data_IF_711007735575
#
_entry.id   IF_711007735575
#
_cell.length_a   1.000
_cell.length_b   1.000
_cell.length_c   1.000
_cell.angle_alpha   90.00
_cell.angle_beta   90.00
_cell.angle_gamma   90.00
#
_symmetry.space_group_name_H-M   'P 1'
#
loop_
_entity.id
_entity.type
_entity.pdbx_description
1 polymer ?
#
# COMPACT_ATOMS: atom_id res chain seq x y z
N UNK A 1 -11.52 3.71 21.38
CA UNK A 1 -11.94 2.35 21.57
C UNK A 1 -10.56 2.21 22.93
N UNK A 2 -11.02 1.81 24.18
CA UNK A 2 -10.12 1.19 24.93
C UNK A 2 -9.25 -0.06 25.00
N UNK A 3 -8.12 0.03 25.77
CA UNK A 3 -7.29 -1.14 25.74
C UNK A 3 -7.79 -2.60 25.87
N UNK A 4 -9.00 -2.94 27.08
CA UNK A 4 -9.61 -3.69 27.67
C UNK A 4 -10.79 -4.04 26.30
N UNK A 5 -11.69 -3.08 25.43
CA UNK A 5 -12.27 -3.32 24.60
C UNK A 5 -11.56 -4.42 23.07
N UNK A 6 -9.94 -3.47 22.67
CA UNK A 6 -9.59 -4.27 21.69
C UNK A 6 -9.08 -5.40 22.41
N UNK A 7 -8.82 -5.51 23.20
CA UNK A 7 -7.99 -7.10 24.03
C UNK A 7 -9.44 -7.85 24.32
N UNK A 8 -10.10 -7.43 24.43
CA UNK A 8 -11.47 -8.63 24.53
C UNK A 8 -11.85 -9.08 23.00
N UNK A 9 -11.59 -8.42 22.22
CA UNK A 9 -12.53 -8.75 20.77
C UNK A 9 -11.47 -10.32 20.26
N UNK A 10 -13.04 -11.10 19.75
CA UNK A 10 -11.97 -12.58 19.31
C UNK A 10 -11.65 -12.16 17.77
N UNK A 11 -10.63 -13.04 17.38
CA UNK A 11 -9.73 -13.53 16.30
C UNK A 11 -10.23 -14.66 15.86
N UNK A 12 -10.22 -15.14 14.55
CA UNK A 12 -9.97 -16.80 14.24
C UNK A 12 -8.05 -16.49 14.18
N UNK A 13 -7.86 -18.25 14.31
CA UNK A 13 -6.36 -18.34 14.60
C UNK A 13 -5.87 -19.45 13.88
N UNK A 14 -4.69 -19.78 12.32
CA UNK A 14 -5.09 -20.30 11.95
C UNK A 14 -3.33 -20.88 12.95
N UNK A 15 -3.02 -22.38 12.57
CA UNK A 15 -1.76 -22.61 12.54
C UNK A 15 -0.66 -22.04 11.48
N UNK A 16 -1.21 -21.95 10.47
CA UNK A 16 -0.63 -21.26 8.91
C UNK A 16 -1.37 -21.47 8.20
N UNK A 17 -1.01 -20.24 7.12
CA UNK A 17 -1.71 -19.69 6.15
C UNK A 17 -2.43 -20.47 5.26
N UNK A 18 -2.16 -22.28 4.96
CA UNK A 18 -2.93 -23.31 4.11
C UNK A 18 -3.72 -23.71 4.73
N UNK A 19 -3.93 -23.71 6.81
CA UNK A 19 -4.63 -24.54 7.02
C UNK A 19 -6.11 -23.96 7.31
N UNK A 20 -6.62 -24.82 7.87
CA UNK A 20 -8.51 -24.58 8.35
C UNK A 20 -8.15 -23.82 9.35
N UNK A 21 -9.46 -22.94 9.99
CA UNK A 21 -9.30 -22.35 11.34
C UNK A 21 -9.00 -23.45 12.45
N UNK A 22 -8.30 -23.04 13.59
CA UNK A 22 -7.84 -24.02 14.59
C UNK A 22 -8.92 -23.57 15.37
N UNK A 23 -9.10 -22.27 16.04
CA UNK A 23 -10.06 -21.95 16.84
C UNK A 23 -10.23 -19.88 16.58
N UNK A 24 -11.50 -19.53 17.92
CA UNK A 24 -11.47 -17.89 17.93
C UNK A 24 -10.77 -17.91 18.79
N UNK A 25 -9.84 -16.87 19.43
CA UNK A 25 -9.51 -16.39 20.33
C UNK A 25 -9.17 -14.74 20.89
N UNK A 26 -9.02 -14.28 21.63
CA UNK A 26 -9.13 -12.82 22.44
C UNK A 26 -8.02 -12.82 21.91
N UNK A 27 -7.76 -10.92 21.04
CA UNK A 27 -6.61 -10.46 20.25
C UNK A 27 -5.27 -10.11 21.59
N UNK A 28 -6.38 -10.07 22.74
CA UNK A 28 -4.89 -9.64 24.26
C UNK A 28 -4.03 -11.50 24.05
N UNK A 29 -5.10 -12.72 23.88
CA UNK A 29 -3.87 -13.38 23.78
C UNK A 29 -3.23 -13.66 22.51
N UNK A 30 -3.46 -12.87 21.60
CA UNK A 30 -2.49 -13.00 20.22
C UNK A 30 -1.55 -12.12 20.78
N UNK A 31 -1.50 -11.54 21.22
CA UNK A 31 -0.54 -9.97 21.60
C UNK A 31 0.03 -10.11 22.32
N UNK A 32 -0.25 -11.10 23.45
CA UNK A 32 0.34 -11.62 24.41
C UNK A 32 1.79 -12.77 24.05
N UNK A 33 0.94 -13.38 22.93
CA UNK A 33 2.04 -14.47 22.52
C UNK A 33 3.28 -13.81 21.64
N UNK A 34 2.98 -12.61 20.84
CA UNK A 34 4.01 -11.97 20.25
C UNK A 34 4.82 -11.31 21.29
N UNK A 35 4.46 -10.81 22.36
CA UNK A 35 5.43 -10.19 23.58
C UNK A 35 6.02 -11.18 24.15
N UNK A 36 5.48 -12.34 24.35
CA UNK A 36 5.89 -13.30 25.16
C UNK A 36 7.26 -14.20 24.40
N UNK A 37 7.48 -13.93 22.92
CA UNK A 37 7.75 -14.79 21.82
C UNK A 37 7.88 -15.99 21.67
N UNK A 38 6.52 -15.94 21.48
CA UNK A 38 6.05 -17.45 21.61
C UNK A 38 6.48 -18.30 20.39
N UNK A 39 6.94 -17.54 19.07
CA UNK A 39 7.22 -17.97 17.89
C UNK A 39 9.19 -17.78 17.47
N UNK A 40 9.60 -17.53 19.30
CA UNK A 40 11.09 -17.14 18.62
C UNK A 40 12.13 -17.33 17.41
N UNK A 41 12.04 -18.96 17.83
CA UNK A 41 13.07 -20.02 16.89
C UNK A 41 12.37 -19.54 15.35
N UNK A 42 11.05 -19.76 14.88
CA UNK A 42 11.20 -19.44 13.35
C UNK A 42 10.89 -18.28 12.89
N UNK A 43 10.66 -17.15 14.06
CA UNK A 43 11.47 -15.73 13.67
C UNK A 43 12.39 -15.48 13.11
N UNK A 44 13.38 -15.96 14.05
CA UNK A 44 14.85 -15.79 14.50
C UNK A 44 15.77 -16.07 12.87
N UNK A 45 15.27 -17.15 12.81
CA UNK A 45 15.48 -17.96 11.29
C UNK A 45 15.11 -17.56 10.20
N UNK A 46 13.59 -17.08 10.33
CA UNK A 46 13.35 -16.19 9.03
C UNK A 46 13.64 -14.77 9.18
N UNK A 47 14.21 -13.90 10.14
CA UNK A 47 15.07 -12.61 10.04
C UNK A 47 16.84 -12.99 9.20
N UNK A 48 17.15 -13.98 9.87
CA UNK A 48 18.54 -14.80 9.03
C UNK A 48 18.77 -15.17 8.07
N UNK A 49 17.23 -15.65 7.25
CA UNK A 49 17.35 -15.74 6.32
C UNK A 49 17.03 -14.32 5.14
N UNK A 50 16.33 -13.74 5.52
CA UNK A 50 15.93 -12.41 5.42
C UNK A 50 17.30 -11.18 5.37
N UNK A 51 17.90 -11.48 6.27
CA UNK A 51 19.82 -10.90 6.31
C UNK A 51 20.12 -11.36 5.42
N UNK A 52 20.26 -12.41 4.67
CA UNK A 52 21.42 -13.12 3.62
C UNK A 52 20.92 -12.93 2.63
N UNK A 53 19.59 -11.88 2.42
CA UNK A 53 18.97 -12.46 1.04
C UNK A 53 18.14 -13.23 0.37
N UNK A 54 17.92 -14.73 1.40
CA UNK A 54 17.44 -15.77 0.88
C UNK A 54 16.03 -15.49 1.08
N UNK A 55 15.33 -15.23 0.12
CA UNK A 55 14.08 -14.92 -0.13
C UNK A 55 13.04 -15.79 -0.38
N UNK A 56 13.56 -16.75 -1.20
CA UNK A 56 13.09 -18.48 -0.81
C UNK A 56 13.23 -19.33 0.84
N UNK A 57 14.19 -18.89 1.42
CA UNK A 57 14.33 -19.64 2.33
C UNK A 57 13.39 -18.87 3.83
N UNK A 58 13.02 -17.30 3.50
CA UNK A 58 12.49 -16.34 4.39
C UNK A 58 11.09 -16.76 4.00
N UNK A 59 10.46 -17.17 2.52
CA UNK A 59 8.98 -17.58 2.86
C UNK A 59 8.84 -18.85 2.63
N UNK A 60 9.77 -19.50 2.96
CA UNK A 60 9.12 -21.15 3.40
C UNK A 60 8.87 -21.52 5.03
N UNK A 61 9.99 -20.20 5.93
CA UNK A 61 9.85 -20.73 7.17
C UNK A 61 9.13 -19.53 7.55
N UNK A 62 8.47 -18.54 6.88
CA UNK A 62 7.42 -17.42 7.19
C UNK A 62 6.50 -18.51 6.71
N UNK A 63 5.89 -19.07 6.20
CA UNK A 63 4.59 -20.06 5.46
C UNK A 63 4.43 -21.15 6.37
N UNK A 64 5.53 -21.36 7.95
CA UNK A 64 5.48 -22.03 8.98
C UNK A 64 4.46 -21.32 10.15
N UNK A 65 4.08 -20.05 10.00
CA UNK A 65 4.45 -19.30 11.32
C UNK A 65 2.67 -19.46 11.40
N UNK A 66 2.10 -19.58 12.22
CA UNK A 66 0.75 -18.59 12.36
C UNK A 66 0.18 -17.79 12.38
N UNK A 67 -1.01 -17.75 11.73
CA UNK A 67 -2.06 -16.64 11.74
C UNK A 67 -2.86 -16.11 12.07
N UNK A 68 -3.69 -14.87 11.96
CA UNK A 68 -4.63 -14.78 12.33
C UNK A 68 -5.18 -13.52 11.58
N UNK A 69 -6.95 -13.86 11.53
CA UNK A 69 -7.48 -12.84 10.98
C UNK A 69 -7.85 -11.53 11.75
N UNK A 70 -7.19 -10.79 12.18
CA UNK A 70 -8.00 -9.90 13.12
C UNK A 70 -9.08 -8.84 12.32
N UNK A 71 -9.50 -8.59 11.57
CA UNK A 71 -10.49 -7.99 10.80
C UNK A 71 -11.93 -8.19 11.45
N UNK A 72 -11.82 -9.74 11.97
CA UNK A 72 -13.46 -10.40 12.69
C UNK A 72 -12.58 -12.21 12.68
N UNK A 73 -13.98 -12.62 13.15
CA UNK A 73 -14.28 -14.20 13.35
C UNK A 73 -14.87 -14.89 11.77
N UNK A 74 -14.51 -16.12 11.58
CA UNK A 74 -14.66 -16.61 10.20
C UNK A 74 -14.82 -18.53 10.36
N UNK A 75 -15.54 -18.48 9.84
CA UNK A 75 -16.03 -20.10 9.98
C UNK A 75 -15.30 -20.96 9.94
N UNK A 76 -14.67 -21.58 8.65
CA UNK A 76 -13.45 -22.67 8.71
C UNK A 76 -12.72 -22.63 7.94
N UNK A 77 -12.80 -21.36 7.01
CA UNK A 77 -11.44 -20.75 6.35
C UNK A 77 -11.24 -19.36 6.82
N UNK A 78 -10.73 -18.41 6.02
CA UNK A 78 -10.82 -16.97 5.59
C UNK A 78 -11.18 -16.10 4.60
N UNK A 79 -12.31 -17.17 3.90
CA UNK A 79 -13.00 -15.95 2.95
C UNK A 79 -13.86 -15.18 3.59
N UNK A 80 -13.86 -13.50 2.69
CA UNK A 80 -14.94 -12.84 2.64
C UNK A 80 -16.31 -13.03 2.99
N UNK A 81 -17.03 -14.17 2.55
CA UNK A 81 -17.74 -14.45 2.54
C UNK A 81 -18.34 -15.39 3.81
N UNK A 82 -17.26 -16.36 4.28
CA UNK A 82 -17.30 -16.58 5.33
C UNK A 82 -16.97 -15.78 6.84
N UNK A 83 -16.98 -14.28 6.57
CA UNK A 83 -16.89 -13.91 8.12
C UNK A 83 -18.15 -13.64 9.24
N UNK A 84 -17.86 -14.38 9.85
CA UNK A 84 -19.06 -14.01 11.11
C UNK A 84 -19.93 -13.13 11.90
N UNK A 85 -18.58 -12.51 12.03
CA UNK A 85 -18.51 -10.91 12.99
C UNK A 85 -17.06 -10.36 12.41
N UNK A 86 -17.42 -9.39 12.36
CA UNK A 86 -16.46 -7.90 11.92
C UNK A 86 -16.13 -6.86 12.75
N UNK A 87 -14.87 -6.65 13.28
CA UNK A 87 -14.66 -6.29 14.29
C UNK A 87 -14.72 -4.77 14.37
N UNK A 88 -14.64 -4.31 12.79
CA UNK A 88 -14.23 -3.04 12.50
C UNK A 88 -12.91 -2.56 12.62
N UNK A 89 -12.13 -3.43 12.45
CA UNK A 89 -10.26 -3.11 13.33
C UNK A 89 -9.49 -3.43 11.32
N UNK A 90 -9.18 -2.67 11.08
CA UNK A 90 -8.08 -2.33 10.20
C UNK A 90 -6.42 -2.45 10.85
N UNK A 91 -5.86 -3.33 9.68
CA UNK A 91 -4.22 -4.25 10.07
C UNK A 91 -3.56 -3.30 9.06
N UNK A 92 -2.90 -2.54 9.25
CA UNK A 92 -1.93 -1.90 8.46
C UNK A 92 -0.77 -2.66 8.81
N UNK A 93 0.07 -2.58 7.65
CA UNK A 93 0.94 -3.39 7.45
C UNK A 93 1.72 -2.63 6.60
N UNK A 94 3.30 -2.42 7.16
CA UNK A 94 4.34 -1.17 6.97
C UNK A 94 5.76 -2.21 6.03
N UNK A 95 5.93 -2.28 5.12
CA UNK A 95 7.34 -2.97 4.83
C UNK A 95 8.17 -2.44 4.60
N UNK A 96 9.27 -3.19 4.56
CA UNK A 96 10.63 -2.87 3.51
C UNK A 96 11.32 -1.13 4.00
N UNK A 97 11.33 -1.28 5.14
CA UNK A 97 11.85 -0.06 6.32
C UNK A 97 13.28 -0.24 6.16
N UNK A 98 13.91 0.58 5.40
CA UNK A 98 15.63 0.70 6.08
C UNK A 98 15.90 0.82 7.67
N UNK A 99 16.88 0.51 8.53
CA UNK A 99 17.50 0.45 9.62
C UNK A 99 17.02 1.95 10.31
N UNK A 100 17.27 2.74 9.63
CA UNK A 100 17.24 4.21 10.21
C UNK A 100 15.62 4.79 10.42
N UNK A 101 14.73 3.56 9.33
CA UNK A 101 13.48 4.04 9.29
C UNK A 101 12.84 3.73 10.08
N UNK A 102 13.07 2.66 10.82
CA UNK A 102 12.46 2.12 11.99
C UNK A 102 12.03 3.12 13.12
N UNK A 103 12.96 3.65 14.10
CA UNK A 103 12.84 4.22 14.70
C UNK A 103 11.96 5.42 15.06
N UNK A 104 12.12 5.95 13.88
CA UNK A 104 11.05 7.18 13.35
C UNK A 104 9.84 6.68 13.05
N UNK A 105 9.63 5.65 12.37
CA UNK A 105 8.17 5.11 11.83
C UNK A 105 7.40 5.00 13.34
N UNK A 106 8.50 4.26 14.29
CA UNK A 106 7.85 3.81 15.79
C UNK A 106 7.11 4.94 16.47
N UNK A 107 8.04 5.80 16.25
CA UNK A 107 8.10 7.17 17.29
C UNK A 107 6.54 7.99 16.34
N UNK A 108 6.08 7.98 15.15
CA UNK A 108 5.09 8.16 14.56
C UNK A 108 3.85 7.46 15.54
N UNK A 109 3.33 6.26 14.64
CA UNK A 109 2.69 5.40 15.12
C UNK A 109 2.02 5.39 16.72
N UNK A 110 3.18 5.62 17.55
CA UNK A 110 3.13 5.78 18.82
C UNK A 110 2.27 7.39 19.38
N UNK A 111 2.92 8.28 18.51
CA UNK A 111 2.06 9.73 18.54
C UNK A 111 0.74 9.90 17.84
N UNK A 112 0.77 9.11 17.22
CA UNK A 112 -0.52 8.64 16.47
C UNK A 112 -2.07 8.33 17.11
N UNK A 113 -3.10 9.17 16.90
CA UNK A 113 -4.28 8.94 17.65
C UNK A 113 -5.00 8.07 17.42
N UNK A 114 -5.01 7.26 16.12
CA UNK A 114 -5.70 6.16 15.60
C UNK A 114 -5.15 4.79 16.02
N UNK A 115 -4.18 4.23 15.75
CA UNK A 115 -3.51 3.63 15.91
C UNK A 115 -3.97 2.78 17.14
N UNK A 116 -4.08 1.93 17.49
CA UNK A 116 -4.65 1.24 18.93
C UNK A 116 -3.01 0.48 19.30
N UNK A 117 -2.76 -0.66 18.44
CA UNK A 117 -1.74 -1.35 18.99
C UNK A 117 -0.78 -1.32 17.60
N UNK A 118 0.56 -2.02 18.16
CA UNK A 118 1.44 -2.11 16.69
C UNK A 118 2.86 -2.76 17.07
N UNK A 119 3.47 -3.79 16.50
CA UNK A 119 4.39 -4.50 16.41
C UNK A 119 5.24 -4.64 15.25
N UNK A 120 6.54 -5.20 15.64
CA UNK A 120 7.80 -5.42 14.57
C UNK A 120 6.95 -6.69 14.07
N UNK A 121 7.09 -6.32 12.27
CA UNK A 121 6.81 -7.42 11.42
C UNK A 121 7.59 -8.56 11.55
N UNK A 122 7.07 -10.00 11.14
CA UNK A 122 7.85 -11.15 11.02
C UNK A 122 9.28 -10.82 10.24
N UNK A 123 9.56 -10.24 9.14
CA UNK A 123 10.63 -9.76 8.52
C UNK A 123 11.83 -8.77 9.37
N UNK A 124 11.44 -8.54 10.63
CA UNK A 124 12.34 -7.35 11.21
C UNK A 124 12.23 -5.61 10.55
N UNK A 125 12.02 -5.92 9.49
CA UNK A 125 12.17 -4.84 8.71
C UNK A 125 10.62 -3.95 8.20
N UNK A 126 9.84 -3.96 9.11
CA UNK A 126 8.35 -3.01 9.30
C UNK A 126 7.34 -3.19 10.15
N UNK A 127 6.79 -2.74 10.19
CA UNK A 127 5.46 -2.94 11.34
C UNK A 127 4.23 -3.13 11.16
N UNK A 128 3.39 -3.96 11.66
CA UNK A 128 2.17 -4.44 11.77
C UNK A 128 1.14 -3.51 12.91
N UNK A 129 0.51 -2.99 12.83
CA UNK A 129 -0.64 -2.55 13.97
C UNK A 129 -2.13 -2.80 13.38
N UNK A 130 -3.27 -2.03 14.48
CA UNK A 130 -4.22 -2.13 14.57
C UNK A 130 -5.06 -0.52 14.94
N UNK A 131 -6.07 -0.11 13.89
CA UNK A 131 -6.59 0.46 14.05
C UNK A 131 -8.32 0.43 13.84
N UNK A 132 -8.99 1.15 14.84
CA UNK A 132 -10.36 0.62 14.91
C UNK A 132 -11.45 2.05 14.29
N UNK A 133 -12.15 1.12 13.52
CA UNK A 133 -12.87 2.13 12.27
C UNK A 133 -14.25 2.38 12.89
N UNK A 134 -14.63 3.32 12.90
CA UNK A 134 -15.99 3.71 12.62
C UNK A 134 -16.55 4.45 11.50
N UNK A 135 -18.23 4.06 10.99
CA UNK A 135 -18.57 3.91 9.91
C UNK A 135 -19.75 5.24 10.32
N UNK A 136 -20.01 6.26 9.32
CA UNK A 136 -20.91 7.04 9.45
C UNK A 136 -22.21 6.35 8.82
N UNK A 137 -22.24 5.44 8.34
CA UNK A 137 -23.42 4.57 8.41
C UNK A 137 -23.41 2.76 8.94
N UNK A 138 -24.47 2.44 8.90
CA UNK A 138 -24.54 1.40 9.79
C UNK A 138 -23.91 0.53 8.84
N UNK A 139 -23.25 -0.84 9.21
CA UNK A 139 -22.73 -1.99 8.37
C UNK A 139 -23.93 -2.64 7.89
N UNK A 140 -23.88 -2.78 6.40
CA UNK A 140 -24.50 -4.72 6.19
C UNK A 140 -23.81 -5.26 6.02
N UNK A 141 -24.38 -6.83 6.00
CA UNK A 141 -23.24 -7.96 5.78
C UNK A 141 -22.89 -7.79 4.35
N UNK A 142 -23.28 -7.11 3.28
CA UNK A 142 -23.09 -7.22 1.65
C UNK A 142 -22.36 -6.37 1.63
N UNK A 143 -22.25 -5.20 2.47
CA UNK A 143 -21.14 -3.73 2.08
C UNK A 143 -19.69 -3.95 3.13
N UNK A 144 -19.59 -4.88 3.63
CA UNK A 144 -18.89 -5.08 4.92
C UNK A 144 -17.17 -4.89 3.93
N UNK A 145 -16.91 -5.51 2.66
CA UNK A 145 -16.18 -5.94 1.99
C UNK A 145 -15.41 -4.32 1.49
N UNK A 146 -16.37 -3.24 0.63
CA UNK A 146 -16.75 -2.26 0.13
C UNK A 146 -16.13 -1.41 0.99
N UNK A 147 -16.78 -1.52 2.30
CA UNK A 147 -16.43 -0.45 3.23
C UNK A 147 -15.28 -0.64 3.81
N UNK A 148 -14.75 -1.86 4.22
CA UNK A 148 -13.65 -1.98 4.35
C UNK A 148 -12.33 -1.43 3.91
N UNK A 149 -12.60 -1.65 2.01
CA UNK A 149 -11.96 -1.19 1.35
C UNK A 149 -11.79 0.54 1.42
N UNK A 150 -12.97 0.84 1.49
CA UNK A 150 -12.68 2.42 1.37
C UNK A 150 -12.86 2.84 2.73
N UNK A 151 -12.28 2.45 4.15
CA UNK A 151 -11.37 2.53 5.47
C UNK A 151 -9.94 2.01 4.97
N UNK A 152 -9.83 1.36 4.31
CA UNK A 152 -8.07 1.34 3.68
C UNK A 152 -7.89 2.43 3.36
N UNK A 153 -8.62 2.62 2.23
CA UNK A 153 -8.12 3.85 1.19
C UNK A 153 -7.71 5.01 1.93
N UNK A 154 -8.98 5.23 3.15
CA UNK A 154 -8.72 7.15 3.84
C UNK A 154 -7.78 6.27 4.78
N UNK A 155 -7.34 5.66 5.71
CA UNK A 155 -6.44 5.25 6.41
C UNK A 155 -4.83 5.23 5.56
N UNK A 156 -5.08 5.15 4.47
CA UNK A 156 -3.70 4.83 3.99
C UNK A 156 -3.37 6.75 3.42
N UNK A 157 -4.37 7.68 2.62
CA UNK A 157 -4.10 8.64 2.30
C UNK A 157 -3.54 9.92 3.99
N UNK A 158 -4.89 9.18 4.89
CA UNK A 158 -4.46 10.07 6.35
C UNK A 158 -2.53 9.46 6.34
N UNK A 159 -2.51 8.50 6.86
CA UNK A 159 -1.15 8.70 6.99
C UNK A 159 0.13 8.56 6.22
N UNK A 160 -0.26 8.30 4.83
CA UNK A 160 0.65 8.54 4.00
C UNK A 160 1.05 10.57 3.87
N UNK A 161 0.14 11.38 3.85
CA UNK A 161 -0.47 12.42 4.35
C UNK A 161 0.64 13.11 5.10
N UNK A 162 0.35 12.47 6.66
CA UNK A 162 0.61 13.09 7.80
C UNK A 162 1.73 12.56 7.84
N UNK A 163 2.62 11.43 7.50
CA UNK A 163 3.52 10.76 8.04
C UNK A 163 4.49 10.19 6.88
N UNK A 164 4.54 10.35 5.65
CA UNK A 164 4.66 9.97 4.41
C UNK A 164 4.77 7.78 4.68
N UNK A 165 3.56 7.57 5.41
CA UNK A 165 4.01 6.19 5.65
C UNK A 165 2.91 5.49 4.66
N UNK A 166 3.59 4.30 3.52
CA UNK A 166 3.33 3.73 2.82
C UNK A 166 2.48 2.38 3.56
N UNK A 167 1.47 2.02 3.43
CA UNK A 167 1.08 0.92 3.66
C UNK A 167 0.70 -0.48 2.26
N UNK A 168 1.11 -1.65 3.03
CA UNK A 168 1.16 -2.75 2.30
C UNK A 168 -0.74 -2.99 1.55
N UNK A 169 -0.79 -2.85 0.36
CA UNK A 169 -2.56 -2.88 0.09
C UNK A 169 -3.03 -4.07 0.33
N UNK A 170 -2.61 -5.32 0.80
CA UNK A 170 -3.34 -6.50 1.50
C UNK A 170 -4.11 -6.01 2.32
N UNK A 171 -3.77 -4.76 3.37
CA UNK A 171 -5.00 -4.44 4.42
C UNK A 171 -5.99 -4.07 3.77
N UNK A 172 -6.44 -3.84 2.82
CA UNK A 172 -7.74 -3.63 2.51
C UNK A 172 -8.43 -4.48 1.88
N UNK A 173 -8.03 -6.02 2.57
CA UNK A 173 -8.93 -7.20 2.41
C UNK A 173 -8.94 -7.36 3.99
N UNK A 174 -10.47 -8.10 4.05
CA UNK A 174 -11.11 -7.91 5.32
C UNK A 174 -10.17 -9.56 6.14
N UNK A 175 -10.49 -10.25 4.60
CA UNK A 175 -9.83 -12.11 5.47
C UNK A 175 -8.33 -11.90 5.20
N UNK A 176 -7.45 -10.65 5.15
CA UNK A 176 -6.10 -10.53 5.30
C UNK A 176 -5.72 -11.70 6.39
N UNK A 177 -4.65 -12.74 6.23
CA UNK A 177 -4.06 -13.17 7.15
C UNK A 177 -2.78 -12.60 7.73
N UNK A 178 -2.67 -12.02 9.20
CA UNK A 178 -1.58 -11.65 9.91
C UNK A 178 -1.33 -12.73 10.53
N UNK A 179 0.46 -12.99 9.94
CA UNK A 179 1.58 -13.89 10.45
C UNK A 179 2.08 -13.46 12.08
N UNK A 180 1.85 -14.14 12.71
CA UNK A 180 2.11 -14.08 14.05
C UNK A 180 3.83 -13.75 14.02
N UNK A 181 3.84 -12.60 14.93
CA UNK A 181 5.66 -11.84 15.08
C UNK A 181 6.16 -12.12 16.60
N UNK A 182 7.16 -11.76 16.95
CA UNK A 182 8.15 -11.12 18.39
C UNK A 182 8.49 -10.02 18.30
N UNK A 183 7.95 -9.56 19.24
CA UNK A 183 8.44 -8.36 19.68
C UNK A 183 7.79 -7.93 21.15
N UNK A 184 8.72 -7.89 22.16
CA UNK A 184 8.75 -7.84 23.33
C UNK A 184 8.53 -6.24 23.83
N UNK A 185 8.66 -5.50 23.09
CA UNK A 185 8.10 -3.79 23.01
C UNK A 185 6.95 -3.69 22.51
N UNK A 186 6.00 -4.47 21.85
CA UNK A 186 4.63 -4.32 21.22
C UNK A 186 4.08 -2.96 22.14
N UNK A 187 3.73 -2.14 21.20
CA UNK A 187 3.21 -1.19 21.86
C UNK A 187 1.52 -1.44 22.05
N UNK A 188 0.39 -1.27 22.76
CA UNK A 188 -0.90 -1.62 23.08
C UNK A 188 -1.29 0.23 23.77
N UNK A 189 -1.82 0.99 23.44
CA UNK A 189 -2.30 2.00 23.98
C UNK A 189 -3.44 1.71 25.14
N UNK A 190 -3.52 2.26 25.90
CA UNK A 190 -4.43 2.24 26.81
C UNK A 190 -5.92 3.03 26.26
N UNK A 191 -6.07 4.43 25.37
CA UNK A 191 -6.88 4.81 24.33
C UNK A 191 -6.32 4.63 23.10
N UNK A 192 -7.33 5.02 21.71
CA UNK A 192 -7.09 5.20 20.84
C UNK A 192 -8.23 5.68 20.14
N UNK A 193 -8.31 6.89 19.54
CA UNK A 193 -9.39 7.07 18.68
C UNK A 193 -10.21 6.54 17.75
N UNK A 194 -11.32 6.54 17.38
CA UNK A 194 -11.46 5.38 16.27
C UNK A 194 -11.48 6.22 14.87
N UNK A 195 -11.08 5.72 13.98
CA UNK A 195 -10.60 6.35 12.31
C UNK A 195 -12.24 6.77 11.89
N UNK A 196 -12.38 7.63 11.50
CA UNK A 196 -13.79 7.79 11.28
C UNK A 196 -13.82 7.70 9.40
N UNK A 197 -14.56 6.75 9.02
CA UNK A 197 -14.74 6.46 7.60
C UNK A 197 -15.68 7.19 7.09
N UNK A 198 -15.52 8.41 6.09
CA UNK A 198 -16.93 8.89 5.24
C UNK A 198 -17.21 8.02 4.30
N UNK A 199 -18.41 8.38 3.92
CA UNK A 199 -19.02 7.45 2.96
C UNK A 199 -18.93 8.02 1.42
N UNK A 200 -18.54 9.32 2.00
CA UNK A 200 -18.84 10.45 0.65
C UNK A 200 -17.30 10.66 0.24
N UNK A 201 -16.50 9.64 0.05
CA UNK A 201 -14.90 10.15 0.20
C UNK A 201 -14.55 10.04 -1.44
N UNK A 202 -14.07 10.98 -2.00
CA UNK A 202 -13.62 11.84 -3.12
C UNK A 202 -11.69 11.42 -2.89
N UNK A 203 -11.49 10.16 -3.50
CA UNK A 203 -9.92 9.89 -3.48
C UNK A 203 -9.11 10.87 -3.87
N UNK A 204 -8.66 11.86 -3.36
CA UNK A 204 -7.27 12.66 -3.88
C UNK A 204 -6.69 11.77 -4.79
N UNK A 205 -6.03 12.47 -5.41
CA UNK A 205 -5.35 12.10 -6.68
C UNK A 205 -3.99 11.13 -5.68
N UNK A 206 -3.66 11.74 -5.10
CA UNK A 206 -2.03 10.86 -4.55
C UNK A 206 -2.59 9.05 -3.83
N UNK A 207 -3.94 8.96 -3.22
CA UNK A 207 -4.04 7.34 -3.14
C UNK A 207 -4.61 6.67 -4.35
N UNK A 208 -5.07 7.30 -5.44
CA UNK A 208 -5.49 7.32 -6.61
C UNK A 208 -4.33 5.79 -6.87
N UNK A 209 -2.86 6.37 -7.63
CA UNK A 209 -1.95 6.24 -7.88
C UNK A 209 -1.31 5.65 -7.07
N UNK A 210 -1.29 4.88 -5.45
CA UNK A 210 -0.79 3.66 -4.96
C UNK A 210 -1.54 2.68 -4.76
N UNK A 211 -3.22 3.05 -5.19
CA UNK A 211 -3.88 1.85 -5.54
C UNK A 211 -3.95 1.10 -6.48
N UNK A 212 -3.29 1.28 -7.75
CA UNK A 212 -3.66 0.94 -9.34
C UNK A 212 -2.90 0.16 -9.61
N UNK A 213 -1.83 -0.57 -8.76
CA UNK A 213 -0.96 -1.25 -8.87
C UNK A 213 -0.29 -2.01 -8.57
N UNK A 214 -1.07 -3.55 -7.75
CA UNK A 214 -1.17 -4.61 -7.43
C UNK A 214 -2.02 -5.18 -8.26
N UNK A 215 -1.95 -5.27 -9.28
CA UNK A 215 -3.07 -6.66 -9.37
C UNK A 215 -2.22 -7.59 -9.68
N UNK A 216 -2.18 -8.77 -9.44
CA UNK A 216 -2.33 -10.24 -9.38
C UNK A 216 -0.46 -10.96 -10.48
N UNK A 217 0.38 -11.15 -9.24
CA UNK A 217 1.14 -11.92 -9.75
C UNK A 217 0.55 -13.40 -10.16
N UNK A 218 -0.29 -13.28 -11.27
CA UNK A 218 -1.06 -14.19 -12.51
C UNK A 218 0.01 -13.87 -13.61
N UNK A 219 1.22 -12.96 -13.67
CA UNK A 219 1.46 -12.05 -15.08
C UNK A 219 2.22 -12.58 -15.71
N UNK A 220 2.24 -14.20 -16.07
CA UNK A 220 2.97 -14.81 -17.13
C UNK A 220 1.35 -14.72 -18.42
N UNK A 221 0.50 -14.43 -17.79
CA UNK A 221 -0.78 -14.66 -19.07
C UNK A 221 -1.21 -13.04 -19.15
N UNK A 222 -1.07 -12.37 -18.20
CA UNK A 222 -1.93 -10.93 -18.62
C UNK A 222 -0.39 -10.17 -19.51
N UNK A 223 0.76 -10.05 -19.10
CA UNK A 223 2.07 -10.24 -19.80
C UNK A 223 1.62 -10.66 -21.54
N UNK A 224 1.63 -11.35 -21.39
CA UNK A 224 1.20 -12.33 -22.74
C UNK A 224 0.12 -11.43 -23.65
N UNK A 225 -1.38 -11.33 -22.96
CA UNK A 225 -1.99 -10.54 -23.21
C UNK A 225 -1.78 -9.07 -23.63
N UNK A 226 -1.09 -8.60 -22.99
CA UNK A 226 -0.46 -7.09 -23.19
C UNK A 226 -0.12 -6.91 -24.14
N UNK A 227 1.23 -7.90 -24.46
CA UNK A 227 1.88 -8.14 -25.49
C UNK A 227 1.26 -8.40 -26.82
N UNK A 228 0.29 -9.47 -26.66
CA UNK A 228 -0.48 -9.65 -28.09
C UNK A 228 -1.34 -8.67 -28.28
N UNK A 229 -1.67 -7.59 -27.41
CA UNK A 229 -2.79 -6.54 -27.55
C UNK A 229 -1.40 -4.90 -28.05
N UNK A 230 -0.27 -5.70 -27.65
CA UNK A 230 0.63 -4.38 -28.38
C UNK A 230 1.47 -4.96 -30.26
N UNK A 231 0.51 -6.24 -30.17
CA UNK A 231 0.95 -6.87 -31.26
C UNK A 231 2.67 -7.48 -31.19
N UNK A 232 2.96 -7.94 -30.34
CA UNK A 232 3.88 -8.43 -29.51
C UNK A 232 5.19 -7.71 -29.52
N UNK A 233 5.46 -6.62 -30.03
CA UNK A 233 6.75 -5.76 -30.01
C UNK A 233 6.79 -5.02 -28.56
N UNK A 234 8.30 -4.88 -28.46
CA UNK A 234 8.59 -4.28 -27.17
C UNK A 234 8.36 -2.64 -27.28
N UNK A 235 8.25 -2.04 -26.01
CA UNK A 235 7.98 -0.31 -26.22
C UNK A 235 9.35 0.17 -27.13
N UNK A 236 10.12 -0.47 -26.80
CA UNK A 236 11.19 -0.01 -28.08
C UNK A 236 10.98 0.30 -29.27
N UNK A 237 10.28 -0.47 -29.81
CA UNK A 237 9.69 -1.33 -31.03
C UNK A 237 8.24 -0.11 -32.03
N UNK A 238 8.07 -0.35 -30.68
CA UNK A 238 6.32 0.67 -30.36
C UNK A 238 7.07 2.32 -31.23
N UNK A 239 8.03 2.94 -30.19
CA UNK A 239 8.35 3.99 -30.30
C UNK A 239 8.80 4.46 -31.25
N UNK A 240 9.51 3.37 -32.09
CA UNK A 240 10.05 3.23 -33.27
C UNK A 240 9.68 3.42 -34.44
N UNK A 241 8.07 2.85 -34.38
CA UNK A 241 6.98 3.10 -35.52
C UNK A 241 6.35 4.67 -35.97
N UNK A 242 6.12 5.15 -36.54
CA UNK A 242 5.59 6.33 -37.21
C UNK A 242 4.41 5.80 -36.61
N UNK A 243 3.97 5.67 -35.71
CA UNK A 243 2.51 6.42 -35.12
C UNK A 243 1.73 7.42 -35.80
N UNK A 244 0.35 6.86 -36.19
CA UNK A 244 -0.71 8.06 -36.95
C UNK A 244 -0.77 8.86 -36.12
N UNK A 245 0.00 9.40 -34.65
CA UNK A 245 -0.18 10.83 -33.96
C UNK A 245 0.13 12.20 -34.88
N UNK A 246 -0.07 13.13 -35.19
CA UNK A 246 0.33 13.97 -35.78
C UNK A 246 1.24 14.61 -34.78
N UNK A 247 2.53 14.66 -34.83
CA UNK A 247 3.43 14.39 -34.48
C UNK A 247 4.50 15.95 -35.24
N UNK A 248 4.19 16.63 -34.69
CA UNK A 248 5.06 17.98 -35.39
C UNK A 248 6.20 18.62 -34.71
N UNK A 249 7.25 18.87 -35.48
CA UNK A 249 8.38 20.22 -35.25
C UNK A 249 7.90 21.32 -34.70
N UNK A 250 6.59 22.13 -34.73
CA UNK A 250 5.48 22.58 -34.24
C UNK A 250 5.44 22.52 -32.93
N UNK A 251 4.37 21.15 -32.27
CA UNK A 251 4.51 21.40 -30.90
C UNK A 251 5.45 21.26 -30.09
N UNK A 252 6.45 20.54 -30.87
CA UNK A 252 7.66 20.69 -29.71
C UNK A 252 8.19 21.89 -29.54
N UNK A 253 8.09 22.84 -30.90
CA UNK A 253 9.03 24.43 -30.46
C UNK A 253 7.77 25.00 -29.49
N UNK A 254 6.75 24.67 -29.50
CA UNK A 254 5.36 25.60 -28.44
C UNK A 254 5.44 24.93 -27.25
N UNK A 255 6.13 23.93 -27.12
CA UNK A 255 6.05 23.43 -25.36
C UNK A 255 7.49 24.39 -24.90
N UNK A 256 8.59 24.11 -25.72
CA UNK A 256 9.76 24.53 -25.55
C UNK A 256 9.75 26.09 -24.67
N UNK A 257 8.82 26.51 -25.68
CA UNK A 257 8.24 27.80 -25.51
C UNK A 257 7.67 28.11 -24.50
N UNK A 258 6.95 27.68 -23.92
CA UNK A 258 5.73 27.61 -22.76
C UNK A 258 6.91 27.05 -22.07
N UNK A 259 8.08 26.11 -21.86
CA UNK A 259 8.34 25.78 -20.67
C UNK A 259 9.48 27.11 -20.23
N UNK A 260 10.06 27.74 -21.09
CA UNK A 260 10.69 28.82 -21.14
C UNK A 260 10.41 30.02 -20.74
N UNK A 261 8.75 30.26 -20.69
CA UNK A 261 8.38 30.94 -19.97
C UNK A 261 7.76 31.11 -18.39
N UNK A 262 7.63 29.57 -18.45
CA UNK A 262 6.86 29.09 -16.92
C UNK A 262 8.32 29.27 -16.23
N UNK A 263 9.79 28.86 -16.27
CA UNK A 263 10.80 28.88 -15.98
C UNK A 263 11.39 30.63 -15.55
N UNK A 264 10.98 31.36 -16.19
CA UNK A 264 11.22 32.98 -16.07
C UNK A 264 10.33 33.13 -15.00
N UNK A 265 9.16 32.63 -14.97
CA UNK A 265 7.92 33.33 -13.91
C UNK A 265 7.84 32.16 -12.82
N UNK A 266 9.20 31.27 -12.28
CA UNK A 266 9.08 30.22 -11.70
C UNK A 266 7.47 29.84 -11.34
N UNK A 267 6.71 29.40 -12.14
CA UNK A 267 5.61 28.97 -12.26
C UNK A 267 6.13 27.07 -12.19
N UNK A 268 5.12 26.64 -11.62
CA UNK A 268 4.86 25.02 -12.31
C UNK A 268 3.43 24.74 -12.92
N UNK A 269 3.38 23.69 -14.07
CA UNK A 269 1.81 23.39 -13.95
C UNK A 269 2.29 21.97 -14.50
N UNK A 270 2.52 21.26 -13.40
CA UNK A 270 2.89 19.98 -12.90
C UNK A 270 2.26 19.85 -11.36
N UNK A 271 2.32 20.63 -10.64
CA UNK A 271 2.50 20.98 -8.83
C UNK A 271 1.10 19.97 -8.45
N UNK A 272 0.23 19.55 -9.12
CA UNK A 272 -0.85 18.77 -8.61
C UNK A 272 -1.00 17.64 -9.67
N UNK A 273 -1.69 16.29 -9.19
CA UNK A 273 -1.42 15.18 -9.86
C UNK A 273 -2.55 15.56 -11.16
N UNK A 274 -3.14 15.69 -11.04
CA UNK A 274 -4.12 16.25 -12.24
C UNK A 274 -3.51 16.61 -13.33
N UNK A 275 -3.08 17.74 -13.35
CA UNK A 275 -2.05 18.57 -13.96
C UNK A 275 -1.02 18.15 -14.39
N UNK A 276 -0.43 16.92 -13.44
CA UNK A 276 1.05 16.13 -13.66
C UNK A 276 0.91 15.22 -14.68
N UNK A 277 -0.18 14.56 -14.49
CA UNK A 277 -0.67 13.06 -15.60
C UNK A 277 -1.23 13.53 -17.28
N UNK A 278 -2.29 14.90 -17.06
CA UNK A 278 -2.73 15.77 -18.04
C UNK A 278 -1.68 16.25 -19.26
N UNK A 279 -0.22 17.12 -18.49
CA UNK A 279 1.01 17.15 -19.00
C UNK A 279 1.43 16.16 -19.60
N UNK A 280 1.75 14.84 -18.78
CA UNK A 280 2.36 13.28 -19.33
C UNK A 280 1.47 13.04 -20.78
N UNK A 281 0.59 12.87 -20.50
CA UNK A 281 -0.19 12.90 -21.49
C UNK A 281 -0.63 13.91 -22.96
N UNK A 282 -0.61 14.71 -22.75
CA UNK A 282 -0.26 16.12 -23.49
C UNK A 282 0.92 15.87 -24.57
N UNK A 283 1.71 15.64 -23.98
CA UNK A 283 3.01 15.71 -24.41
C UNK A 283 3.76 14.53 -24.93
N UNK A 284 2.94 13.36 -24.29
CA UNK A 284 3.50 12.00 -25.03
C UNK A 284 2.37 11.88 -26.24
N UNK A 285 1.35 12.33 -26.42
CA UNK A 285 0.24 12.52 -27.85
C UNK A 285 0.88 13.46 -28.90
N UNK A 286 2.04 14.39 -28.57
CA UNK A 286 2.27 15.46 -29.32
C UNK A 286 3.24 15.27 -29.55
N UNK A 287 4.52 14.77 -28.80
CA UNK A 287 6.14 15.07 -29.56
C UNK A 287 6.57 13.36 -29.32
N UNK A 288 7.70 13.47 -30.36
CA UNK A 288 8.28 11.83 -30.14
C UNK A 288 8.89 11.36 -28.83
N UNK A 289 8.44 10.03 -28.21
CA UNK A 289 9.07 9.47 -27.34
C UNK A 289 10.30 9.93 -26.57
N UNK A 290 11.02 10.22 -27.18
CA UNK A 290 12.61 10.23 -26.43
C UNK A 290 12.37 12.06 -25.88
N UNK A 291 12.48 12.92 -27.01
CA UNK A 291 12.25 14.46 -26.57
C UNK A 291 10.89 14.62 -26.07
N UNK A 292 9.81 13.94 -25.78
CA UNK A 292 8.68 13.85 -24.80
C UNK A 292 9.09 13.76 -23.26
N UNK A 293 9.68 12.54 -23.23
CA UNK A 293 10.25 12.26 -22.34
C UNK A 293 10.90 13.46 -21.52
N UNK A 294 12.06 13.90 -22.01
CA UNK A 294 13.08 14.93 -21.75
C UNK A 294 12.37 16.12 -21.30
N UNK A 295 11.46 16.43 -22.26
CA UNK A 295 10.37 18.08 -21.91
C UNK A 295 9.47 17.67 -20.86
N UNK A 296 9.15 16.57 -20.57
CA UNK A 296 8.43 16.33 -19.35
C UNK A 296 8.82 16.86 -18.19
N UNK A 297 10.14 15.79 -18.17
CA UNK A 297 10.82 16.01 -16.74
C UNK A 297 11.37 17.31 -16.60
N UNK A 298 12.00 17.97 -17.49
CA UNK A 298 11.86 19.31 -17.54
C UNK A 298 10.90 20.76 -17.35
N UNK A 299 9.37 20.02 -17.69
CA UNK A 299 8.13 20.81 -17.19
C UNK A 299 7.88 20.45 -15.24
N UNK A 300 8.74 19.14 -15.02
CA UNK A 300 8.22 18.18 -13.62
C UNK A 300 9.55 19.18 -12.83
N UNK A 301 10.75 19.81 -13.48
CA UNK A 301 11.42 20.38 -12.46
C UNK A 301 10.95 21.50 -11.89
N UNK A 302 10.50 21.87 -12.29
CA UNK A 302 9.56 23.15 -11.87
C UNK A 302 9.22 23.33 -10.72
N UNK A 303 8.75 22.21 -9.80
CA UNK A 303 7.71 21.77 -8.71
C UNK A 303 9.30 22.07 -8.10
N UNK A 304 10.23 21.93 -8.19
CA UNK A 304 11.55 21.89 -7.05
C UNK A 304 11.41 20.73 -6.00
N UNK A 305 11.33 21.29 -4.56
CA UNK A 305 11.39 19.77 -3.93
C UNK A 305 10.28 18.49 -4.09
N UNK A 306 9.38 18.95 -4.40
CA UNK A 306 8.38 17.94 -4.61
C UNK A 306 8.74 17.62 -6.13
N UNK A 307 9.29 17.62 -6.80
CA UNK A 307 9.63 16.31 -7.70
C UNK A 307 10.41 15.54 -7.49
N UNK A 308 10.33 14.28 -8.00
CA UNK A 308 10.46 12.70 -7.94
C UNK A 308 10.75 12.50 -9.38
N UNK A 309 12.01 12.47 -9.87
CA UNK A 309 12.44 12.06 -11.24
C UNK A 309 11.78 10.73 -11.46
N UNK A 310 12.12 9.94 -11.04
CA UNK A 310 11.77 8.64 -11.06
C UNK A 310 10.40 8.16 -11.08
N UNK A 311 9.62 8.62 -10.64
CA UNK A 311 8.04 8.89 -10.77
C UNK A 311 7.44 9.50 -12.16
N UNK A 312 8.25 9.96 -12.49
CA UNK A 312 7.73 10.95 -13.33
C UNK A 312 8.34 10.14 -14.77
N UNK A 313 9.72 9.94 -14.65
CA UNK A 313 10.14 9.39 -15.74
C UNK A 313 8.90 7.66 -16.12
N UNK A 314 8.73 7.25 -14.80
CA UNK A 314 7.62 6.12 -14.69
C UNK A 314 6.40 6.78 -15.91
N UNK A 315 5.86 7.70 -15.38
CA UNK A 315 4.56 8.23 -15.88
C UNK A 315 4.54 8.21 -17.20
N UNK A 316 5.35 9.01 -17.91
CA UNK A 316 5.90 9.31 -19.06
C UNK A 316 6.24 8.36 -19.69
N UNK A 317 6.67 7.27 -19.19
CA UNK A 317 6.68 5.92 -20.13
C UNK A 317 5.30 5.21 -20.05
N UNK A 318 4.25 5.59 -19.26
CA UNK A 318 3.06 4.78 -19.15
C UNK A 318 1.88 5.50 -20.25
N UNK A 319 2.04 6.79 -20.54
CA UNK A 319 1.28 7.64 -20.96
C UNK A 319 1.89 7.98 -22.50
#
# INVERSE_FOLDING_TARGET
>A
MSKEELLCMNVSFYDNVKAAKRCDMPIGRVLTGIRNCAYDDIIRNARVCKANGDETGYGEIKGKLPAVTFCGTFDKGHKADECNHYNNLLVIDIDKLDEWEIDKVQEKLEKDRYVAAFWISPSGKGFKGLVHLEYATGLSNYDIKDKHRLAFKQLFSYLYSSYEIELDRSGSDICRLCYMSVDENIVVKDEAEPFFVDDIYEENAVVGHCVKEKVKKDNNKEKEASIKHLGGKSWKEICGQATNYKRTKKSRDELIYILKKLRKRNISITDTWENWVKVAFSIASSVHPEKGRELFLEFCRLDGAKHNEAKSEHLILDA
#
